data_IF_417848679172
#
_entry.id   IF_417848679172
#
_cell.length_a   1.000
_cell.length_b   1.000
_cell.length_c   1.000
_cell.angle_alpha   90.00
_cell.angle_beta   90.00
_cell.angle_gamma   90.00
#
_symmetry.space_group_name_H-M   'P 1'
#
loop_
_entity.id
_entity.type
_entity.pdbx_description
1 polymer ?
#
# COMPACT_ATOMS: atom_id res chain seq x y z
N UNK A 1 6.57 -58.05 -30.10
CA UNK A 1 7.34 -56.48 -29.24
C UNK A 1 8.78 -57.18 -28.95
N UNK A 2 9.39 -56.14 -29.42
CA UNK A 2 11.03 -56.31 -29.31
C UNK A 2 11.26 -55.38 -27.74
N UNK A 3 12.22 -56.36 -27.22
CA UNK A 3 12.61 -55.60 -25.68
C UNK A 3 13.57 -54.56 -25.92
N UNK A 4 13.98 -54.14 -26.88
CA UNK A 4 13.92 -52.68 -27.83
C UNK A 4 13.35 -51.74 -27.20
N UNK A 5 12.32 -51.86 -28.10
CA UNK A 5 11.13 -50.77 -27.95
C UNK A 5 10.66 -50.35 -26.83
N UNK A 6 10.50 -51.08 -25.98
CA UNK A 6 10.16 -50.64 -24.20
C UNK A 6 12.02 -50.03 -23.42
N UNK A 7 12.55 -50.41 -24.22
CA UNK A 7 13.92 -49.51 -23.10
C UNK A 7 13.75 -48.29 -23.76
N UNK A 8 13.69 -48.36 -25.13
CA UNK A 8 13.77 -46.96 -26.26
C UNK A 8 12.26 -45.85 -25.34
N UNK A 9 10.94 -46.36 -24.79
CA UNK A 9 10.17 -45.94 -24.52
C UNK A 9 10.74 -45.85 -23.28
N UNK A 10 11.11 -46.07 -22.33
CA UNK A 10 11.13 -46.10 -20.78
C UNK A 10 12.39 -44.96 -20.78
N UNK A 11 13.18 -44.87 -21.62
CA UNK A 11 14.48 -43.59 -21.64
C UNK A 11 13.85 -42.65 -22.06
N UNK A 12 12.58 -42.42 -22.97
CA UNK A 12 12.08 -41.57 -23.57
C UNK A 12 10.98 -40.94 -22.41
N UNK A 13 10.39 -41.61 -21.95
CA UNK A 13 9.42 -40.95 -20.41
C UNK A 13 10.55 -40.37 -19.27
N UNK A 14 11.54 -40.82 -19.19
CA UNK A 14 12.49 -40.31 -18.17
C UNK A 14 13.12 -39.52 -18.57
N UNK A 15 13.22 -39.65 -19.62
CA UNK A 15 13.49 -37.90 -20.28
C UNK A 15 12.42 -36.75 -20.40
N UNK A 16 11.62 -37.03 -20.67
CA UNK A 16 10.30 -35.69 -20.24
C UNK A 16 10.42 -35.77 -18.74
N UNK A 17 9.89 -36.66 -18.26
CA UNK A 17 9.89 -36.44 -16.27
C UNK A 17 11.13 -35.22 -16.08
N UNK A 18 12.22 -35.80 -16.48
CA UNK A 18 13.69 -34.93 -15.93
C UNK A 18 13.51 -33.07 -16.28
N UNK A 19 12.82 -33.34 -17.31
CA UNK A 19 12.68 -31.81 -18.22
C UNK A 19 11.45 -31.09 -17.72
N UNK A 20 10.28 -31.70 -17.31
CA UNK A 20 9.46 -31.38 -15.87
C UNK A 20 9.59 -30.73 -14.65
N UNK A 21 10.73 -31.00 -14.26
CA UNK A 21 11.13 -31.16 -12.43
C UNK A 21 12.16 -30.26 -12.97
N UNK A 22 12.92 -29.36 -13.63
CA UNK A 22 14.07 -28.17 -14.24
C UNK A 22 13.03 -27.13 -14.60
N UNK A 23 11.45 -26.60 -14.44
CA UNK A 23 11.15 -26.09 -14.13
C UNK A 23 11.28 -24.84 -12.98
N UNK A 24 12.81 -24.15 -12.73
CA UNK A 24 12.61 -23.39 -11.76
C UNK A 24 11.75 -21.67 -12.40
N UNK A 25 10.62 -21.62 -12.00
CA UNK A 25 9.81 -20.50 -12.16
C UNK A 25 10.60 -19.53 -10.75
N UNK A 26 11.34 -18.70 -11.30
CA UNK A 26 12.18 -17.61 -10.59
C UNK A 26 11.13 -16.01 -10.69
N UNK A 27 10.49 -15.72 -10.02
CA UNK A 27 9.69 -14.43 -9.83
C UNK A 27 10.73 -13.41 -10.15
N UNK A 28 9.91 -12.64 -11.14
CA UNK A 28 11.15 -11.04 -11.62
C UNK A 28 12.09 -10.54 -10.20
N UNK A 29 12.92 -10.06 -10.20
CA UNK A 29 13.13 -9.36 -8.77
C UNK A 29 12.12 -8.12 -8.73
N UNK A 30 11.79 -7.35 -7.85
CA UNK A 30 10.78 -6.06 -7.84
C UNK A 30 12.22 -4.92 -7.92
N UNK A 31 11.77 -4.05 -8.40
CA UNK A 31 12.44 -2.69 -8.84
C UNK A 31 12.46 -2.14 -7.23
N UNK A 32 13.83 -1.88 -6.87
CA UNK A 32 14.67 -1.43 -5.94
C UNK A 32 13.73 0.32 -5.53
N UNK A 33 13.29 0.08 -4.29
CA UNK A 33 12.54 1.28 -3.72
C UNK A 33 13.42 2.30 -3.31
N UNK A 34 12.71 2.91 -3.68
CA UNK A 34 13.47 4.93 -3.09
C UNK A 34 13.19 4.77 -1.30
N UNK A 35 14.26 5.01 -0.63
CA UNK A 35 13.79 4.85 1.37
C UNK A 35 13.13 6.50 1.09
N UNK A 36 11.58 6.47 1.97
CA UNK A 36 11.50 7.46 2.22
C UNK A 36 11.02 7.87 3.36
N UNK A 37 11.43 8.87 4.39
CA UNK A 37 11.12 9.50 5.76
C UNK A 37 9.39 10.61 5.76
N UNK A 38 8.79 9.73 6.56
CA UNK A 38 7.79 10.90 7.18
C UNK A 38 8.05 12.42 7.62
N UNK A 39 7.61 13.52 6.97
CA UNK A 39 8.07 14.93 7.63
C UNK A 39 7.68 14.81 9.20
N UNK A 40 8.31 15.86 10.11
CA UNK A 40 8.38 16.51 11.40
C UNK A 40 6.80 16.88 11.08
N UNK A 41 6.49 17.29 12.92
CA UNK A 41 5.49 18.18 13.38
C UNK A 41 5.46 19.25 12.61
N UNK A 42 4.60 19.68 11.85
CA UNK A 42 3.94 21.11 11.30
C UNK A 42 3.54 22.52 12.41
N UNK A 43 4.41 22.49 13.44
CA UNK A 43 3.97 23.51 14.20
C UNK A 43 2.83 24.90 14.13
N UNK A 44 3.10 24.92 12.65
CA UNK A 44 2.33 26.53 12.03
C UNK A 44 1.03 26.31 11.09
N UNK A 45 0.76 24.74 11.56
CA UNK A 45 -0.51 24.43 10.75
C UNK A 45 -1.74 24.51 11.40
N UNK A 46 -3.08 24.63 10.84
CA UNK A 46 -4.40 24.67 11.03
C UNK A 46 -4.60 23.74 12.06
N UNK A 47 -4.06 22.38 11.72
CA UNK A 47 -4.35 21.32 12.82
C UNK A 47 -3.85 21.60 14.29
N UNK A 48 -2.27 21.72 14.22
CA UNK A 48 -1.55 22.14 15.23
C UNK A 48 -2.07 23.50 16.29
N UNK A 49 -2.79 24.69 15.66
CA UNK A 49 -3.30 25.72 16.26
C UNK A 49 -4.61 25.37 17.15
N UNK A 50 -5.69 24.71 16.44
CA UNK A 50 -6.53 24.19 16.85
C UNK A 50 -6.32 22.93 18.18
N UNK A 51 -5.60 22.28 18.31
CA UNK A 51 -4.62 21.46 19.29
C UNK A 51 -4.30 22.08 20.45
N UNK A 52 -3.09 23.66 20.17
CA UNK A 52 -2.87 24.42 21.21
C UNK A 52 -4.07 24.98 21.72
N UNK A 53 -5.22 25.61 21.10
CA UNK A 53 -6.08 26.37 21.72
C UNK A 53 -7.12 25.28 22.23
N UNK A 54 -7.43 24.13 21.98
CA UNK A 54 -8.17 23.47 23.23
C UNK A 54 -7.22 22.93 23.79
N UNK A 55 -6.72 23.07 24.92
CA UNK A 55 -5.98 22.44 26.30
C UNK A 55 -6.73 21.88 27.04
N UNK A 56 -6.28 20.28 26.48
CA UNK A 56 -7.00 19.27 27.70
C UNK A 56 -6.15 18.83 28.86
N UNK A 57 -7.09 18.74 30.14
CA UNK A 57 -6.31 18.26 31.09
C UNK A 57 -5.85 16.93 30.96
N UNK A 58 -4.59 16.74 30.61
CA UNK A 58 -3.98 15.30 30.29
C UNK A 58 -3.80 14.28 31.52
N UNK A 59 -3.96 14.70 33.00
CA UNK A 59 -3.94 14.07 33.75
C UNK A 59 -5.84 13.39 33.75
N UNK A 60 -6.81 13.53 33.23
CA UNK A 60 -7.73 13.25 33.32
C UNK A 60 -8.59 12.62 32.19
N UNK A 61 -7.51 12.99 30.44
CA UNK A 61 -8.09 12.15 29.38
C UNK A 61 -6.98 11.82 28.74
N UNK A 62 -7.14 11.10 27.95
CA UNK A 62 -6.25 10.44 26.86
C UNK A 62 -6.32 11.02 25.49
N UNK A 63 -5.27 11.25 24.83
CA UNK A 63 -5.10 11.89 23.71
C UNK A 63 -6.46 10.76 22.35
N UNK A 64 -7.04 9.81 23.11
CA UNK A 64 -8.14 9.08 22.16
C UNK A 64 -9.25 9.35 22.31
N UNK A 65 -9.83 9.55 20.98
CA UNK A 65 -11.13 9.38 20.77
C UNK A 65 -11.55 7.73 19.78
N UNK A 66 -12.09 7.00 20.96
CA UNK A 66 -13.03 5.58 19.56
C UNK A 66 -14.20 5.58 18.85
N UNK A 67 -13.94 5.49 17.56
CA UNK A 67 -14.84 5.51 16.14
C UNK A 67 -15.35 4.36 16.57
N UNK A 68 -16.52 4.15 17.35
CA UNK A 68 -17.61 2.72 17.05
C UNK A 68 -17.96 1.94 15.56
N UNK A 69 -18.05 3.29 15.22
CA UNK A 69 -18.93 2.69 13.69
C UNK A 69 -18.29 2.96 12.32
N UNK A 70 -18.11 2.49 11.31
CA UNK A 70 -17.38 2.92 10.74
C UNK A 70 -17.69 4.21 9.41
N UNK A 71 -19.07 4.68 9.59
CA UNK A 71 -19.26 5.65 8.77
C UNK A 71 -18.69 7.12 9.23
N UNK A 72 -18.51 6.54 10.65
CA UNK A 72 -18.11 7.88 11.68
C UNK A 72 -16.44 7.74 11.63
N UNK A 73 -15.84 6.75 11.85
CA UNK A 73 -14.52 6.81 11.17
C UNK A 73 -13.99 6.60 9.47
N UNK A 74 -14.82 6.82 8.77
CA UNK A 74 -14.61 7.21 7.34
C UNK A 74 -14.69 8.47 7.25
N UNK A 75 -16.00 9.25 7.61
CA UNK A 75 -16.01 10.52 8.03
C UNK A 75 -14.83 11.27 8.46
N UNK A 76 -14.03 10.56 10.27
CA UNK A 76 -12.85 11.03 10.57
C UNK A 76 -11.77 11.51 9.21
N UNK A 77 -11.37 10.04 8.66
CA UNK A 77 -10.37 9.92 7.77
C UNK A 77 -10.55 11.27 6.43
N UNK A 78 -11.77 11.32 6.08
CA UNK A 78 -12.25 12.14 4.92
C UNK A 78 -12.08 13.90 5.50
N UNK A 79 -12.16 13.72 6.66
CA UNK A 79 -12.01 15.32 7.32
C UNK A 79 -10.51 15.61 7.16
N UNK A 80 -9.94 15.07 8.15
CA UNK A 80 -8.32 14.30 7.95
C UNK A 80 -7.95 14.94 6.95
N UNK A 81 -7.84 13.97 5.64
CA UNK A 81 -7.09 14.57 4.50
C UNK A 81 -7.84 16.35 3.79
N UNK A 82 -8.63 16.59 4.07
CA UNK A 82 -9.33 17.76 3.87
C UNK A 82 -8.68 18.77 4.73
N UNK A 83 -8.21 18.20 5.88
CA UNK A 83 -7.38 19.74 6.46
C UNK A 83 -6.23 19.44 6.36
N UNK A 84 -5.55 18.65 5.55
CA UNK A 84 -3.87 18.11 5.53
C UNK A 84 -3.56 19.27 4.94
N UNK A 85 -2.53 20.10 5.51
CA UNK A 85 -1.86 21.09 4.60
C UNK A 85 -0.14 20.68 3.74
N UNK A 86 0.49 20.04 4.55
CA UNK A 86 1.68 20.10 4.14
C UNK A 86 2.02 18.25 3.82
N UNK A 87 1.50 17.15 4.93
CA UNK A 87 1.77 15.58 4.07
C UNK A 87 0.67 15.14 5.14
N UNK A 88 0.55 13.77 4.14
CA UNK A 88 -0.57 12.70 4.83
C UNK A 88 0.50 11.36 4.58
N UNK A 89 0.58 10.64 5.72
CA UNK A 89 0.84 9.39 5.18
C UNK A 89 0.00 7.58 5.73
N UNK A 90 -0.10 7.31 5.23
CA UNK A 90 -1.75 6.76 5.15
C UNK A 90 -1.27 4.92 5.14
N UNK A 91 -1.44 4.17 5.93
CA UNK A 91 -1.16 2.87 6.12
C UNK A 91 -2.32 1.87 6.31
N UNK A 92 -2.50 1.15 4.79
CA UNK A 92 -3.51 0.28 5.04
C UNK A 92 -3.45 -1.08 4.83
N UNK A 93 -3.74 -2.09 5.32
CA UNK A 93 -4.25 -3.55 5.01
C UNK A 93 -4.85 -4.05 3.92
N UNK A 94 -6.00 -3.46 3.67
CA UNK A 94 -7.09 -3.48 2.36
C UNK A 94 -7.25 -2.39 2.16
N UNK A 95 -7.47 -2.22 0.48
CA UNK A 95 -7.52 -0.92 -0.09
C UNK A 95 -8.12 -1.57 -1.25
N UNK A 96 -9.60 -1.26 -2.04
CA UNK A 96 -10.23 -1.99 -2.90
C UNK A 96 -10.55 -1.13 -4.15
N UNK A 97 -11.27 -1.37 -5.01
CA UNK A 97 -11.69 -0.89 -6.33
C UNK A 97 -13.64 -0.23 -5.79
N UNK A 98 -13.67 -0.15 -4.61
CA UNK A 98 -15.64 0.02 -4.26
C UNK A 98 -15.44 1.30 -4.15
N UNK A 99 -16.96 1.58 -3.87
CA UNK A 99 -17.34 3.24 -3.73
C UNK A 99 -16.86 4.04 -2.66
N UNK A 100 -16.42 3.30 -1.48
CA UNK A 100 -15.43 3.65 -0.42
C UNK A 100 -14.13 3.76 -0.58
N UNK A 101 -13.23 3.36 -1.46
CA UNK A 101 -12.03 3.03 -2.12
C UNK A 101 -11.95 4.11 -2.89
N UNK A 102 -13.05 4.37 -3.93
CA UNK A 102 -12.93 5.49 -4.74
C UNK A 102 -13.20 6.87 -4.35
N UNK A 103 -13.48 6.92 -3.13
CA UNK A 103 -13.95 8.22 -2.39
C UNK A 103 -12.96 8.62 -1.94
N UNK A 104 -12.12 7.51 -1.20
CA UNK A 104 -10.72 7.91 -0.66
C UNK A 104 -9.71 8.50 -1.69
N UNK A 105 -9.39 7.60 -2.30
CA UNK A 105 -8.41 8.07 -3.62
C UNK A 105 -8.73 9.47 -4.03
N UNK A 106 -10.32 9.88 -4.46
CA UNK A 106 -10.48 11.02 -4.65
C UNK A 106 -9.85 12.14 -3.77
N UNK A 107 -10.52 11.89 -2.37
CA UNK A 107 -9.60 12.90 -1.53
C UNK A 107 -8.51 13.09 -1.35
N UNK A 108 -7.79 12.24 -1.90
CA UNK A 108 -6.39 11.71 -1.18
C UNK A 108 -5.77 12.96 -2.66
N UNK A 109 -6.35 12.70 -3.78
CA UNK A 109 -5.91 13.42 -4.86
C UNK A 109 -6.08 14.37 -5.29
N UNK A 110 -7.05 15.44 -4.16
CA UNK A 110 -7.32 16.63 -3.94
C UNK A 110 -6.66 17.22 -2.76
N UNK A 111 -5.86 16.54 -2.35
CA UNK A 111 -4.93 16.73 -1.44
C UNK A 111 -3.54 16.68 -2.19
N UNK A 112 -3.44 15.90 -2.90
CA UNK A 112 -2.02 16.23 -3.80
C UNK A 112 -2.22 17.72 -4.34
N UNK A 113 -3.12 17.55 -5.26
CA UNK A 113 -3.79 19.30 -6.35
C UNK A 113 -3.36 20.44 -5.33
N UNK A 114 -3.26 19.88 -4.14
CA UNK A 114 -3.01 21.30 -2.90
C UNK A 114 -1.75 20.81 -2.77
N UNK A 115 -0.72 20.30 -2.84
CA UNK A 115 0.59 20.36 -2.80
C UNK A 115 0.98 19.62 -1.68
N UNK A 116 -0.16 18.82 -0.81
CA UNK A 116 0.12 18.00 -0.13
C UNK A 116 0.94 16.85 -0.23
N UNK A 117 1.91 16.57 0.38
CA UNK A 117 2.34 15.07 0.19
C UNK A 117 1.81 14.17 0.84
N UNK A 118 1.08 13.30 -0.15
CA UNK A 118 0.56 12.03 -0.06
C UNK A 118 1.49 11.04 -0.36
N UNK A 119 1.74 9.83 1.16
CA UNK A 119 2.14 8.74 0.83
C UNK A 119 0.83 7.67 1.37
N UNK A 120 0.85 6.53 -0.06
CA UNK A 120 0.52 5.41 0.50
C UNK A 120 1.45 4.17 0.88
N UNK A 121 0.91 3.41 2.22
CA UNK A 121 1.83 2.11 1.96
C UNK A 121 0.62 0.86 2.25
N UNK A 122 0.74 0.13 1.21
CA UNK A 122 -0.48 -0.98 1.59
C UNK A 122 0.11 -2.10 1.28
N UNK A 123 -0.32 -2.86 2.05
CA UNK A 123 0.08 -4.24 2.46
C UNK A 123 -0.19 -5.40 0.89
N UNK A 124 0.79 -5.87 0.45
CA UNK A 124 0.73 -7.11 -0.60
C UNK A 124 0.19 -8.12 -0.56
N UNK A 125 -0.67 -8.22 0.50
CA UNK A 125 -1.20 -9.66 0.74
C UNK A 125 -2.81 -9.75 0.10
N UNK A 126 -3.37 -8.79 -0.77
CA UNK A 126 -4.18 -8.88 -1.97
C UNK A 126 -3.91 -9.81 -2.73
N UNK A 127 -4.19 -10.97 -2.08
CA UNK A 127 -4.69 -12.08 -3.06
C UNK A 127 -5.99 -12.42 -3.46
N UNK A 128 -6.88 -11.82 -3.31
CA UNK A 128 -8.37 -12.29 -3.51
C UNK A 128 -8.70 -11.72 -4.76
N UNK A 129 -9.54 -12.11 -5.63
CA UNK A 129 -10.13 -11.69 -6.51
C UNK A 129 -10.69 -10.42 -7.33
N UNK A 130 -9.90 -9.17 -6.26
CA UNK A 130 -10.09 -7.77 -6.33
C UNK A 130 -9.46 -7.28 -7.21
N UNK A 131 -10.20 -6.88 -8.51
CA UNK A 131 -9.13 -6.35 -9.93
C UNK A 131 -8.45 -5.20 -9.25
N UNK A 132 -6.79 -5.43 -8.68
CA UNK A 132 -6.77 -4.61 -8.46
C UNK A 132 -6.00 -3.18 -8.81
N UNK A 133 -6.33 -2.10 -7.95
CA UNK A 133 -6.03 -0.94 -8.51
C UNK A 133 -4.14 -0.76 -9.70
N UNK A 134 -4.20 -1.16 -10.47
CA UNK A 134 -2.96 -0.65 -11.28
C UNK A 134 -3.46 0.63 -11.48
N UNK A 135 -2.56 1.23 -10.78
CA UNK A 135 -2.86 2.79 -10.32
C UNK A 135 -1.72 3.27 -11.54
N UNK A 136 -2.84 3.36 -12.89
CA UNK A 136 -1.39 4.32 -13.87
C UNK A 136 -2.48 5.61 -13.40
N UNK A 137 -1.66 6.69 -12.91
CA UNK A 137 -1.83 8.06 -11.99
C UNK A 137 -0.10 8.05 -12.65
N UNK A 138 -0.37 8.10 -13.86
CA UNK A 138 0.94 8.77 -14.33
C UNK A 138 0.33 10.63 -15.01
N UNK A 139 0.60 10.98 -14.35
CA UNK A 139 0.21 12.46 -14.40
C UNK A 139 1.70 13.18 -14.60
N UNK A 140 1.89 14.15 -15.72
CA UNK A 140 3.41 14.38 -16.18
C UNK A 140 4.41 14.80 -15.32
N UNK A 141 4.12 15.80 -14.08
CA UNK A 141 4.72 16.73 -13.55
C UNK A 141 4.53 17.13 -12.04
N UNK A 142 3.76 16.42 -11.14
CA UNK A 142 4.12 16.53 -10.08
C UNK A 142 3.70 15.32 -8.65
N UNK A 143 4.12 14.24 -9.29
CA UNK A 143 3.39 12.42 -8.58
C UNK A 143 4.42 11.50 -8.44
N UNK A 144 5.80 12.10 -8.49
CA UNK A 144 6.77 11.13 -8.65
C UNK A 144 6.79 10.95 -7.00
N UNK A 145 6.05 11.13 -5.90
CA UNK A 145 6.37 10.92 -4.37
C UNK A 145 4.99 10.04 -4.38
N UNK A 146 4.03 9.50 -4.85
CA UNK A 146 3.54 9.00 -4.48
C UNK A 146 3.39 7.35 -4.40
N UNK A 147 4.67 7.03 -3.85
CA UNK A 147 4.91 5.47 -3.80
C UNK A 147 3.65 4.86 -2.70
N UNK A 148 3.17 4.03 -3.57
CA UNK A 148 2.36 2.50 -3.34
C UNK A 148 3.36 1.71 -3.21
N UNK A 149 3.71 1.61 -2.02
CA UNK A 149 4.53 1.09 -1.27
C UNK A 149 4.07 -0.56 -1.45
N UNK A 150 3.84 -1.33 -2.22
CA UNK A 150 3.15 -2.65 -2.33
C UNK A 150 5.14 -3.75 -1.71
N UNK A 151 4.46 -4.27 -0.19
CA UNK A 151 5.40 -5.27 0.15
C UNK A 151 6.29 -6.49 -0.31
N UNK A 152 6.83 -6.11 -1.31
CA UNK A 152 7.50 -7.56 -2.04
C UNK A 152 8.84 -7.50 -1.35
N UNK A 153 9.25 -7.70 -0.82
CA UNK A 153 10.83 -8.23 -0.26
C UNK A 153 10.16 -9.28 1.19
N UNK A 154 11.25 -9.98 1.45
CA UNK A 154 11.73 -10.73 2.29
C UNK A 154 12.22 -9.73 3.71
N UNK A 155 11.07 -10.38 4.54
CA UNK A 155 11.32 -9.41 5.68
C UNK A 155 12.34 -9.94 6.48
N UNK A 156 13.01 -8.24 6.35
CA UNK A 156 14.20 -7.94 7.50
C UNK A 156 13.63 -6.39 7.64
N UNK A 157 13.55 -6.19 8.65
CA UNK A 157 13.19 -4.81 9.51
C UNK A 157 12.61 -3.68 8.73
N UNK A 158 11.58 -3.39 8.90
CA UNK A 158 10.59 -2.38 8.72
C UNK A 158 11.31 -1.47 9.75
N UNK A 159 11.78 -0.69 9.60
CA UNK A 159 12.14 0.69 9.92
C UNK A 159 11.34 1.82 10.04
N UNK A 160 10.58 2.63 10.60
CA UNK A 160 9.23 3.52 10.64
C UNK A 160 9.97 4.94 10.03
#
# INVERSE_FOLDING_TARGET
MTKSFIRWFKAFTALCVSLIIVGCASAPEPPEKEYSEHLSFQADSNLARYFKQNQYDTSIKTGFYPLDKGHDALLARISLIEAAEHSLDIQYYIYRNDETGKLMTWRLFEAAERGVRVRILLDDMQKRNDQGWHFSIRTPTFISDCLIQTTTGPRETSVF
#
